data_IF_234157174502
#
_entry.id   IF_234157174502
#
_cell.length_a   1.000
_cell.length_b   1.000
_cell.length_c   1.000
_cell.angle_alpha   90.00
_cell.angle_beta   90.00
_cell.angle_gamma   90.00
#
_symmetry.space_group_name_H-M   'P 1'
#
loop_
_entity.id
_entity.type
_entity.pdbx_description
1 polymer ?
#
# COMPACT_ATOMS: atom_id res chain seq x y z
N UNK A 1 -10.95 11.18 -2.06
CA UNK A 1 -11.62 10.25 -0.93
C UNK A 1 -10.52 9.64 0.35
N UNK A 2 -10.54 8.46 1.13
CA UNK A 2 -10.16 8.59 2.39
C UNK A 2 -8.68 7.79 1.99
N UNK A 3 -7.80 8.41 3.11
CA UNK A 3 -6.29 7.71 3.27
C UNK A 3 -6.20 6.53 3.45
N UNK A 4 -5.70 5.36 3.60
CA UNK A 4 -5.68 4.69 4.14
C UNK A 4 -3.95 3.60 4.14
N UNK A 5 -3.72 3.35 5.36
CA UNK A 5 -2.17 2.57 5.10
C UNK A 5 -2.24 1.14 6.13
N UNK A 6 -1.61 0.78 4.56
CA UNK A 6 -1.20 -0.89 4.63
C UNK A 6 -0.01 -1.05 5.60
N UNK A 7 0.58 -1.12 6.79
CA UNK A 7 1.70 -1.29 7.48
C UNK A 7 2.43 -2.77 6.92
N UNK A 8 3.40 -3.18 7.53
CA UNK A 8 4.36 -3.92 6.62
C UNK A 8 5.30 -4.18 7.50
N UNK A 9 5.82 -5.43 7.96
CA UNK A 9 7.01 -5.82 8.56
C UNK A 9 7.73 -6.66 7.36
N UNK A 10 9.23 -5.83 7.17
CA UNK A 10 10.38 -6.34 6.38
C UNK A 10 11.12 -6.98 6.68
N UNK A 11 11.17 -7.59 7.84
CA UNK A 11 12.42 -8.42 8.45
C UNK A 11 13.33 -8.91 7.77
N UNK A 12 14.36 -8.66 6.70
CA UNK A 12 14.97 -9.18 5.93
C UNK A 12 14.82 -9.01 4.56
N UNK A 13 14.04 -8.24 4.23
CA UNK A 13 13.33 -7.69 2.49
C UNK A 13 14.85 -6.69 2.33
N UNK A 14 15.04 -6.92 0.96
CA UNK A 14 15.89 -6.13 0.03
C UNK A 14 15.25 -5.02 -0.63
N UNK A 15 16.02 -3.81 -0.52
CA UNK A 15 15.14 -2.66 -1.33
C UNK A 15 14.36 -3.32 -2.98
N UNK A 16 15.08 -3.79 -3.30
CA UNK A 16 14.89 -4.38 -4.84
C UNK A 16 13.41 -5.48 -4.75
N UNK A 17 12.93 -6.15 -3.46
CA UNK A 17 12.11 -6.85 -3.18
C UNK A 17 10.77 -5.54 -3.06
N UNK A 18 11.24 -4.92 -2.40
CA UNK A 18 10.33 -3.37 -1.63
C UNK A 18 9.80 -3.18 -3.24
N UNK A 19 10.90 -2.33 -4.17
CA UNK A 19 10.34 -1.85 -5.45
C UNK A 19 9.78 -2.71 -6.03
N UNK A 20 9.88 -4.43 -5.82
CA UNK A 20 8.91 -5.15 -6.89
C UNK A 20 7.71 -5.17 -6.34
N UNK A 21 7.65 -5.38 -5.01
CA UNK A 21 5.84 -4.74 -4.12
C UNK A 21 5.78 -3.44 -4.81
N UNK A 22 5.97 -2.49 -4.50
CA UNK A 22 5.91 -1.21 -4.86
C UNK A 22 4.67 -1.61 -6.55
N UNK A 23 6.05 -1.83 -7.51
CA UNK A 23 5.31 -1.98 -8.66
C UNK A 23 4.07 -2.82 -9.03
N UNK A 24 4.03 -4.09 -8.38
CA UNK A 24 2.59 -4.87 -7.92
C UNK A 24 1.12 -4.06 -7.44
N UNK A 25 1.72 -3.56 -6.47
CA UNK A 25 0.55 -2.46 -5.64
C UNK A 25 0.14 -1.72 -6.96
N UNK A 26 0.94 -1.03 -7.85
CA UNK A 26 0.43 -0.15 -8.61
C UNK A 26 -0.31 -0.50 -9.80
N UNK A 27 0.19 -1.50 -10.19
CA UNK A 27 -0.06 -2.53 -11.70
C UNK A 27 -1.60 -3.16 -11.18
N UNK A 28 -1.53 -3.58 -10.24
CA UNK A 28 -2.80 -4.23 -9.23
C UNK A 28 -4.07 -3.10 -8.83
N UNK A 29 -3.77 -2.18 -8.45
CA UNK A 29 -4.41 -0.55 -7.82
C UNK A 29 -5.28 -0.18 -9.49
N UNK A 30 -4.69 0.03 -10.59
CA UNK A 30 -4.73 0.54 -11.82
C UNK A 30 -5.91 -0.51 -12.56
N UNK A 31 -5.47 -1.87 -12.57
CA UNK A 31 -6.40 -3.05 -12.79
C UNK A 31 -8.00 -2.89 -12.03
N UNK A 32 -7.88 -3.09 -10.67
CA UNK A 32 -8.84 -2.88 -9.86
C UNK A 32 -9.44 -1.55 -9.99
N UNK A 33 -9.13 -0.52 -9.89
CA UNK A 33 -9.74 0.63 -10.45
C UNK A 33 -10.50 0.99 -11.69
N UNK A 34 -9.57 0.13 -13.03
CA UNK A 34 -10.55 -0.17 -14.38
C UNK A 34 -11.53 -1.03 -14.15
N UNK A 35 -12.14 -1.96 -13.11
CA UNK A 35 -12.82 -3.07 -13.31
C UNK A 35 -13.96 -2.35 -11.85
N UNK A 36 -13.81 -0.80 -11.60
CA UNK A 36 -14.64 -0.22 -10.48
C UNK A 36 -14.71 -0.34 -9.14
N UNK A 37 -13.03 -0.89 -8.45
CA UNK A 37 -13.23 -0.83 -7.36
C UNK A 37 -11.91 -0.06 -7.31
N UNK A 38 -12.56 1.34 -6.39
CA UNK A 38 -11.26 2.51 -6.45
C UNK A 38 -10.80 2.31 -5.85
N UNK A 39 -8.88 2.53 -5.85
CA UNK A 39 -8.13 2.52 -4.65
C UNK A 39 -7.02 2.57 -5.79
N UNK A 40 -6.05 3.72 -5.32
CA UNK A 40 -4.95 4.35 -5.87
C UNK A 40 -3.61 4.20 -5.16
N UNK A 41 -3.19 3.82 -5.35
CA UNK A 41 -1.23 3.86 -4.46
C UNK A 41 -0.75 5.13 -4.53
N UNK A 42 -0.51 6.06 -3.69
CA UNK A 42 0.09 7.46 -3.69
C UNK A 42 1.73 7.06 -3.30
N UNK A 43 2.36 6.75 -1.89
CA UNK A 43 3.53 6.54 -2.03
C UNK A 43 3.84 5.30 -0.66
N UNK A 44 5.31 5.72 0.00
CA UNK A 44 5.29 4.26 0.67
C UNK A 44 6.53 5.01 1.42
N UNK A 45 6.51 4.93 2.64
CA UNK A 45 7.90 4.97 3.74
C UNK A 45 8.36 4.12 4.48
N UNK A 46 9.64 4.00 4.26
CA UNK A 46 10.23 2.60 4.72
C UNK A 46 11.29 3.09 6.00
N UNK A 47 11.31 2.64 6.96
CA UNK A 47 12.35 2.82 7.96
C UNK A 47 13.12 1.37 8.27
N UNK A 48 14.56 1.49 7.51
CA UNK A 48 15.25 -0.03 7.44
C UNK A 48 15.76 -0.54 8.60
N UNK A 49 15.77 0.30 9.66
CA UNK A 49 16.47 0.18 11.26
C UNK A 49 15.63 -0.59 11.49
N UNK A 50 13.76 -0.47 11.41
CA UNK A 50 12.89 -1.13 12.40
C UNK A 50 12.09 -2.31 11.12
N UNK A 51 12.69 -2.49 10.11
CA UNK A 51 12.42 -3.08 9.02
C UNK A 51 11.10 -2.42 9.00
N UNK A 52 10.54 -1.73 8.80
CA UNK A 52 8.95 -0.99 8.72
C UNK A 52 8.51 -0.46 7.63
N UNK A 53 7.67 -1.29 6.93
CA UNK A 53 7.22 -0.08 5.88
C UNK A 53 5.63 0.00 5.46
N UNK A 54 5.52 1.27 5.38
CA UNK A 54 4.09 1.80 5.66
C UNK A 54 3.93 2.38 4.53
N UNK A 55 2.69 1.68 3.60
CA UNK A 55 2.02 2.25 1.92
C UNK A 55 1.02 3.04 2.20
N UNK A 56 0.55 4.38 1.67
CA UNK A 56 -0.44 4.81 1.49
C UNK A 56 -1.13 4.35 0.23
N UNK A 57 -2.43 4.40 0.11
CA UNK A 57 -3.44 4.60 -0.86
C UNK A 57 -4.52 5.24 -0.89
N UNK A 58 -5.22 5.84 -1.52
CA UNK A 58 -6.19 6.33 -1.24
C UNK A 58 -7.52 5.20 -2.20
N UNK A 59 -8.14 5.30 -1.22
CA UNK A 59 -9.58 3.93 -1.14
C UNK A 59 -11.14 4.54 -1.12
N UNK A 60 -12.07 4.01 -0.90
CA UNK A 60 -13.60 3.79 -0.68
C UNK A 60 -13.45 3.06 0.26
N UNK A 61 -12.78 2.35 0.82
CA UNK A 61 -12.87 1.65 1.99
C UNK A 61 -11.52 0.62 2.64
N UNK A 62 -11.29 0.74 3.98
CA UNK A 62 -9.82 -0.04 3.90
C UNK A 62 -10.16 -1.83 3.37
N UNK A 63 -11.40 -2.59 2.78
CA UNK A 63 -11.71 -3.53 2.62
C UNK A 63 -10.66 -3.28 0.97
N UNK A 64 -11.17 -2.31 0.13
CA UNK A 64 -10.77 -2.29 -1.11
C UNK A 64 -8.82 -2.60 -1.05
N UNK A 65 -8.60 -1.70 -0.11
CA UNK A 65 -6.97 -1.56 -0.12
C UNK A 65 -6.62 -3.54 0.65
N UNK A 66 -7.33 -4.39 1.10
CA UNK A 66 -7.28 -5.65 1.47
C UNK A 66 -7.01 -6.16 0.07
N UNK A 67 -8.18 -6.08 0.02
CA UNK A 67 -7.95 -6.70 -1.78
C UNK A 67 -6.81 -6.62 -2.38
N UNK A 68 -6.54 -5.23 -2.54
CA UNK A 68 -5.35 -4.80 -3.75
C UNK A 68 -4.10 -5.55 -2.81
N UNK A 69 -3.89 -5.53 -2.08
CA UNK A 69 -2.69 -6.45 -1.14
C UNK A 69 -3.13 -7.31 -1.54
N UNK A 70 -3.55 -8.52 -1.15
CA UNK A 70 -3.94 -9.58 -1.29
C UNK A 70 -3.97 -10.07 -3.03
N UNK A 71 -4.43 -9.54 -4.04
CA UNK A 71 -4.39 -9.87 -5.15
C UNK A 71 -3.06 -9.32 -5.89
N UNK A 72 -2.53 -8.03 -5.21
CA UNK A 72 -0.80 -8.05 -5.24
C UNK A 72 -0.01 -9.14 -4.86
N UNK A 73 -0.49 -10.23 -4.32
CA UNK A 73 0.56 -11.42 -3.51
C UNK A 73 1.42 -10.50 -2.21
N UNK A 74 1.09 -8.89 -1.66
CA UNK A 74 1.96 -8.47 -0.48
C UNK A 74 1.16 -8.62 0.59
N UNK A 75 2.13 -9.06 1.82
CA UNK A 75 2.05 -9.21 2.88
C UNK A 75 1.57 -7.87 3.74
N UNK A 76 0.34 -7.73 4.62
CA UNK A 76 1.14 -6.79 5.35
C UNK A 76 0.14 -6.80 7.26
N UNK A 77 0.91 -6.09 8.04
CA UNK A 77 0.08 -6.83 9.72
C UNK A 77 -1.38 -6.15 9.58
N UNK A 78 -1.76 -4.58 8.92
CA UNK A 78 -2.88 -3.99 9.11
C UNK A 78 -2.91 -3.01 8.13
N UNK A 79 -4.55 -2.76 7.72
CA UNK A 79 -4.90 -1.57 6.92
C UNK A 79 -5.86 -0.51 7.84
N UNK A 80 -5.29 0.25 8.19
CA UNK A 80 -6.19 1.46 8.82
C UNK A 80 -6.41 2.78 8.36
N UNK A 81 -7.20 3.37 8.12
CA UNK A 81 -7.48 4.90 7.88
C UNK A 81 -6.40 5.91 8.66
N UNK A 82 -6.12 6.19 7.68
CA UNK A 82 -4.57 7.60 7.44
C UNK A 82 -5.12 8.58 7.15
N UNK A 83 -3.90 9.78 7.71
CA UNK A 83 -3.95 11.36 7.12
C UNK A 83 -2.66 11.42 6.28
N UNK A 84 -2.90 11.67 4.96
CA UNK A 84 -1.77 12.15 3.80
C UNK A 84 -1.18 13.77 4.12
N UNK A 85 -0.78 13.87 4.95
CA UNK A 85 -0.33 15.50 5.49
C UNK A 85 0.83 15.59 4.32
N UNK A 86 0.64 16.34 3.78
CA UNK A 86 1.58 16.77 2.90
C UNK A 86 1.87 18.48 3.22
N UNK A 87 3.62 19.06 3.20
CA UNK A 87 3.59 20.52 3.08
C UNK A 87 2.24 21.38 2.46
N UNK A 88 2.10 22.93 3.12
CA UNK A 88 1.61 23.79 1.85
C UNK A 88 2.48 24.50 1.01
#
# INVERSE_FOLDING_TARGET
MTVFMAERNLQGIGMDELASAQRRAIDVARDMSANGTVVRYIRSTFVPSEGRCECLFEADSAEAVRQLNDQAHIPYTRVVEAMDLTPP
#
